data_IF_708795269941
#
_entry.id   IF_708795269941
#
_cell.length_a   1.000
_cell.length_b   1.000
_cell.length_c   1.000
_cell.angle_alpha   90.00
_cell.angle_beta   90.00
_cell.angle_gamma   90.00
#
_symmetry.space_group_name_H-M   'P 1'
#
loop_
_entity.id
_entity.type
_entity.pdbx_description
1 polymer ?
#
# COMPACT_ATOMS: atom_id res chain seq x y z
N UNK A 1 -16.93 9.24 3.83
CA UNK A 1 -18.41 8.61 4.36
C UNK A 1 -17.66 7.68 5.28
N UNK A 2 -17.61 8.19 6.84
CA UNK A 2 -17.11 7.45 7.65
C UNK A 2 -17.91 6.79 8.35
N UNK A 3 -17.85 5.21 7.74
CA UNK A 3 -18.20 4.02 7.41
C UNK A 3 -17.71 3.56 9.12
N UNK A 4 -16.05 3.58 8.70
CA UNK A 4 -15.58 2.41 10.42
C UNK A 4 -15.64 3.55 11.64
N UNK A 5 -16.07 4.83 11.42
CA UNK A 5 -15.80 5.57 12.51
C UNK A 5 -16.29 5.52 14.09
N UNK A 6 -18.26 4.91 13.74
CA UNK A 6 -18.73 4.55 14.57
C UNK A 6 -18.44 3.46 15.65
N UNK A 7 -17.47 2.28 14.98
CA UNK A 7 -17.61 1.21 15.70
C UNK A 7 -15.92 1.43 16.35
N UNK A 8 -15.10 2.52 15.84
CA UNK A 8 -13.70 2.14 16.17
C UNK A 8 -13.72 2.46 17.81
N UNK A 9 -14.49 3.07 18.41
CA UNK A 9 -14.60 3.62 19.76
C UNK A 9 -15.14 2.35 20.90
N UNK A 10 -15.52 1.57 20.20
CA UNK A 10 -16.21 -0.10 20.65
C UNK A 10 -15.35 -0.78 20.47
N UNK A 11 -14.33 -0.56 19.78
CA UNK A 11 -13.26 -2.02 19.42
C UNK A 11 -12.50 -2.22 20.99
N UNK A 12 -12.51 -3.56 21.26
CA UNK A 12 -11.96 -3.52 22.42
C UNK A 12 -10.53 -3.40 22.20
N UNK A 13 -9.93 -2.69 23.73
CA UNK A 13 -8.42 -2.37 24.02
C UNK A 13 -7.72 -3.71 23.58
N UNK A 14 -7.60 -4.84 23.97
CA UNK A 14 -6.63 -6.43 23.98
C UNK A 14 -6.79 -6.22 22.19
N UNK A 15 -7.66 -5.66 20.89
CA UNK A 15 -7.77 -6.08 19.55
C UNK A 15 -7.21 -4.74 19.32
N UNK A 16 -6.90 -3.97 19.35
CA UNK A 16 -6.29 -2.63 18.69
C UNK A 16 -4.84 -2.81 19.91
N UNK A 17 -4.19 -2.91 20.59
CA UNK A 17 -2.98 -3.20 21.19
C UNK A 17 -2.71 -4.14 19.77
N UNK A 18 -3.17 -4.92 19.34
CA UNK A 18 -2.10 -6.20 17.87
C UNK A 18 -2.96 -5.21 16.89
N UNK A 19 -3.56 -4.59 16.82
CA UNK A 19 -4.30 -4.60 15.65
C UNK A 19 -4.86 -2.75 14.98
N UNK A 20 -3.88 -1.87 15.87
CA UNK A 20 -4.78 -0.50 15.82
C UNK A 20 -3.71 0.10 14.27
N UNK A 21 -2.73 -0.28 13.93
CA UNK A 21 -2.00 0.13 12.79
C UNK A 21 -3.24 0.01 11.34
N UNK A 22 -4.29 -1.19 11.28
CA UNK A 22 -5.31 -0.89 10.65
C UNK A 22 -5.91 0.33 10.66
N UNK A 23 -6.34 0.38 11.81
CA UNK A 23 -7.17 1.51 12.00
C UNK A 23 -6.77 3.47 11.70
N UNK A 24 -5.61 3.31 11.71
CA UNK A 24 -5.45 4.58 10.95
C UNK A 24 -6.14 5.14 9.78
N UNK A 25 -6.49 6.42 10.04
CA UNK A 25 -7.31 7.21 9.48
C UNK A 25 -7.35 7.01 7.78
N UNK A 26 -5.85 7.14 7.39
CA UNK A 26 -5.26 7.08 6.09
C UNK A 26 -6.54 5.29 5.11
N UNK A 27 -5.89 4.44 6.27
CA UNK A 27 -6.24 3.20 5.96
C UNK A 27 -7.75 2.76 5.93
N UNK A 28 -8.57 3.38 6.97
CA UNK A 28 -10.20 3.61 7.30
C UNK A 28 -10.66 4.66 5.21
N UNK A 29 -10.12 4.83 5.62
CA UNK A 29 -10.74 6.22 4.29
C UNK A 29 -10.59 5.17 2.76
N UNK A 30 -8.92 4.57 2.75
CA UNK A 30 -8.92 3.91 1.99
C UNK A 30 -9.66 2.62 1.75
N UNK A 31 -9.89 1.83 2.58
CA UNK A 31 -11.00 0.70 2.89
C UNK A 31 -12.25 1.41 2.37
N UNK A 32 -12.72 2.37 2.89
CA UNK A 32 -13.99 2.86 2.59
C UNK A 32 -14.35 3.29 0.85
N UNK A 33 -13.35 4.14 0.45
CA UNK A 33 -13.32 4.51 -1.18
C UNK A 33 -13.34 3.12 -2.09
N UNK A 34 -12.57 2.05 -1.35
CA UNK A 34 -12.68 0.48 -1.91
C UNK A 34 -13.84 0.43 -2.11
N UNK A 35 -14.66 -0.23 -0.70
CA UNK A 35 -15.83 -0.39 -0.70
C UNK A 35 -17.13 0.26 -1.47
N UNK A 36 -16.70 1.43 -1.96
CA UNK A 36 -17.76 2.41 -2.89
C UNK A 36 -17.04 2.08 -4.09
N UNK A 37 -15.87 1.79 -4.35
CA UNK A 37 -15.53 1.32 -5.93
C UNK A 37 -16.29 -0.38 -6.16
N UNK A 38 -16.00 -0.95 -4.88
CA UNK A 38 -16.50 -2.20 -4.77
C UNK A 38 -18.10 -2.23 -5.42
N UNK A 39 -18.95 -1.74 -4.23
CA UNK A 39 -20.16 -1.47 -5.16
C UNK A 39 -20.73 -1.35 -6.48
N UNK A 40 -19.95 -0.42 -6.87
CA UNK A 40 -20.15 0.30 -7.88
C UNK A 40 -19.33 -0.51 -9.10
N UNK A 41 -18.90 -1.59 -9.43
CA UNK A 41 -18.32 -2.26 -10.15
C UNK A 41 -17.03 -1.74 -10.51
N UNK A 42 -16.26 -0.70 -9.95
CA UNK A 42 -15.26 0.32 -11.19
C UNK A 42 -14.03 0.01 -10.18
N UNK A 43 -13.60 -1.19 -9.14
CA UNK A 43 -12.57 -1.57 -8.47
C UNK A 43 -11.59 -2.09 -9.53
N UNK A 44 -10.76 -1.48 -10.15
CA UNK A 44 -9.54 -1.91 -10.97
C UNK A 44 -8.34 -2.63 -10.09
N UNK A 45 -8.00 -4.00 -9.54
CA UNK A 45 -7.45 -4.32 -9.59
C UNK A 45 -6.51 -6.10 -10.48
N UNK A 46 -6.35 -5.58 -11.57
CA UNK A 46 -6.33 -6.71 -13.00
C UNK A 46 -4.94 -6.22 -13.04
N UNK A 47 -4.66 -4.54 -12.80
CA UNK A 47 -2.95 -4.19 -13.11
C UNK A 47 -2.72 -3.60 -12.15
N UNK A 48 -1.00 -3.32 -12.19
CA UNK A 48 -0.47 -4.23 -13.12
C UNK A 48 -0.95 -5.48 -13.12
N UNK A 49 -0.25 -6.51 -14.49
CA UNK A 49 -0.26 -7.68 -14.02
C UNK A 49 0.74 -8.40 -14.04
N UNK A 50 1.05 -9.66 -12.97
CA UNK A 50 2.05 -10.13 -12.61
C UNK A 50 1.61 -11.66 -12.85
N UNK A 51 2.43 -12.37 -13.01
CA UNK A 51 2.20 -13.69 -13.26
C UNK A 51 2.34 -14.79 -12.72
N UNK A 52 3.13 -14.13 -11.48
CA UNK A 52 3.28 -14.62 -9.94
C UNK A 52 2.08 -14.31 -8.85
N UNK A 53 1.31 -13.37 -9.34
CA UNK A 53 0.14 -12.92 -8.56
C UNK A 53 -0.75 -14.39 -8.24
N UNK A 54 -0.84 -14.61 -6.83
CA UNK A 54 -1.81 -15.16 -6.08
C UNK A 54 -3.22 -14.28 -5.60
N UNK A 55 -4.35 -15.25 -6.92
CA UNK A 55 -5.53 -14.44 -6.74
C UNK A 55 -6.29 -14.73 -5.54
N UNK A 56 -6.77 -13.62 -4.60
CA UNK A 56 -7.47 -14.15 -3.55
C UNK A 56 -9.42 -13.96 -4.22
N UNK A 57 -9.97 -14.49 -3.45
CA UNK A 57 -11.29 -13.83 -3.30
C UNK A 57 -11.87 -13.02 -2.78
N UNK A 58 -11.57 -11.77 -3.08
CA UNK A 58 -11.69 -10.44 -2.48
C UNK A 58 -13.40 -10.38 -2.56
N UNK A 59 -14.07 -10.67 -3.22
CA UNK A 59 -15.79 -10.64 -3.13
C UNK A 59 -15.98 -11.26 -1.98
N UNK A 60 -15.74 -12.53 -1.40
CA UNK A 60 -15.54 -12.73 0.16
C UNK A 60 -15.53 -11.79 0.97
N UNK A 61 -14.45 -11.27 1.13
CA UNK A 61 -13.68 -10.34 2.09
C UNK A 61 -15.19 -8.76 2.00
N UNK A 62 -14.95 -8.26 0.93
CA UNK A 62 -16.07 -7.52 0.61
C UNK A 62 -17.31 -7.80 0.84
N UNK A 63 -18.06 -8.75 0.80
CA UNK A 63 -19.29 -9.32 1.30
C UNK A 63 -19.20 -9.46 2.54
N UNK A 64 -18.72 -9.99 3.51
CA UNK A 64 -18.44 -9.75 4.80
C UNK A 64 -18.70 -8.53 5.53
N UNK A 65 -17.79 -7.58 5.17
CA UNK A 65 -18.02 -6.52 5.48
C UNK A 65 -19.17 -5.67 5.22
N UNK A 66 -19.78 -5.74 4.45
CA UNK A 66 -20.96 -5.01 3.63
C UNK A 66 -21.68 -5.58 4.72
N UNK A 67 -22.10 -7.00 4.44
CA UNK A 67 -23.35 -7.52 5.50
C UNK A 67 -23.67 -7.33 7.30
N UNK A 68 -21.96 -6.87 7.37
CA UNK A 68 -22.10 -6.14 9.29
C UNK A 68 -22.73 -5.24 8.87
N UNK A 69 -21.72 -4.31 8.06
CA UNK A 69 -22.09 -2.62 7.97
C UNK A 69 -23.89 -2.44 7.77
N UNK A 70 -24.63 -3.38 7.08
CA UNK A 70 -25.86 -3.53 6.86
C UNK A 70 -26.85 -4.28 7.40
N UNK A 71 -26.21 -4.96 7.88
CA UNK A 71 -27.38 -5.60 9.56
C UNK A 71 -27.98 -4.77 10.49
N UNK A 72 -28.94 -5.16 10.87
CA UNK A 72 -29.88 -4.47 11.63
C UNK A 72 -29.03 -4.41 13.33
N UNK A 73 -27.92 -5.08 13.52
CA UNK A 73 -27.12 -4.89 14.88
C UNK A 73 -27.17 -4.06 15.54
N UNK A 74 -27.17 -3.65 16.55
CA UNK A 74 -26.44 -2.30 16.88
C UNK A 74 -24.86 -2.54 16.67
N UNK A 75 -24.36 -1.26 17.26
CA UNK A 75 -22.87 -0.95 16.87
C UNK A 75 -22.02 -1.53 17.55
N UNK A 76 -22.49 -1.71 18.92
CA UNK A 76 -21.59 -2.98 19.62
C UNK A 76 -21.25 -4.08 19.05
N UNK A 77 -22.33 -5.02 18.59
CA UNK A 77 -22.83 -6.06 18.20
C UNK A 77 -21.66 -6.23 16.80
N UNK A 78 -21.70 -4.86 15.69
CA UNK A 78 -20.99 -5.31 14.63
C UNK A 78 -19.23 -4.78 14.98
N UNK A 79 -19.36 -4.27 16.10
CA UNK A 79 -17.79 -4.09 16.39
C UNK A 79 -17.29 -5.43 16.59
N UNK A 80 -17.79 -6.02 17.75
CA UNK A 80 -17.20 -7.32 18.06
C UNK A 80 -17.47 -8.20 16.50
N UNK A 81 -18.38 -8.06 15.80
CA UNK A 81 -18.36 -8.79 14.41
C UNK A 81 -16.64 -8.74 13.76
N UNK A 82 -16.50 -7.22 13.47
CA UNK A 82 -15.38 -6.83 13.40
C UNK A 82 -14.27 -7.74 13.56
N UNK A 83 -13.80 -7.59 15.04
CA UNK A 83 -13.13 -7.72 15.72
C UNK A 83 -12.52 -10.05 15.58
N UNK A 84 -14.07 -10.23 14.85
CA UNK A 84 -13.38 -11.55 14.77
C UNK A 84 -13.19 -12.16 13.19
N UNK A 85 -13.59 -10.88 12.70
CA UNK A 85 -13.73 -11.17 11.49
C UNK A 85 -11.22 -11.98 11.47
N UNK A 86 -11.54 -13.03 10.47
CA UNK A 86 -9.65 -13.43 10.08
C UNK A 86 -9.42 -12.03 9.56
N UNK A 87 -8.15 -11.38 9.87
CA UNK A 87 -7.56 -10.71 9.68
C UNK A 87 -6.83 -9.74 8.15
N UNK A 88 -7.02 -11.16 7.54
CA UNK A 88 -6.76 -11.06 6.29
C UNK A 88 -7.89 -11.01 5.54
N UNK A 89 -9.47 -10.54 5.88
CA UNK A 89 -10.22 -9.67 5.32
C UNK A 89 -10.13 -8.15 5.37
N UNK A 90 -9.75 -7.84 6.41
CA UNK A 90 -8.78 -6.21 6.44
C UNK A 90 -8.43 -5.91 5.47
N UNK A 91 -6.72 -6.58 5.42
CA UNK A 91 -6.11 -7.01 4.67
C UNK A 91 -6.34 -6.69 2.98
N UNK A 92 -7.79 -7.71 2.64
CA UNK A 92 -8.14 -7.77 1.44
C UNK A 92 -9.28 -6.63 1.26
N UNK A 93 -9.61 -6.58 2.00
CA UNK A 93 -10.50 -5.01 1.52
C UNK A 93 -9.66 -3.37 1.66
N UNK A 94 -8.42 -3.51 2.54
CA UNK A 94 -7.34 -2.66 2.38
C UNK A 94 -6.94 -2.19 0.76
N UNK A 95 -6.63 -3.29 -0.35
CA UNK A 95 -5.82 -3.60 -1.16
C UNK A 95 -4.98 -4.64 -1.24
N UNK A 96 -4.68 -5.39 -0.63
CA UNK A 96 -3.51 -6.18 -0.90
C UNK A 96 -3.24 -7.33 -1.97
N UNK A 97 -2.48 -7.16 -2.27
CA UNK A 97 -1.96 -8.15 -3.61
C UNK A 97 -1.23 -8.91 -3.25
N UNK A 98 -1.07 -9.81 -3.78
CA UNK A 98 -0.47 -11.57 -3.05
C UNK A 98 0.44 -12.22 -3.92
N UNK A 99 1.64 -12.48 -3.56
CA UNK A 99 2.84 -13.48 -4.07
C UNK A 99 3.09 -14.81 -3.27
N UNK A 100 3.59 -15.89 -3.34
CA UNK A 100 4.17 -17.06 -2.66
C UNK A 100 4.76 -16.13 -0.94
N UNK A 101 5.36 -15.41 -1.20
CA UNK A 101 6.08 -14.70 0.01
C UNK A 101 5.67 -13.64 0.55
N UNK A 102 4.18 -13.50 0.51
CA UNK A 102 3.25 -12.36 1.08
C UNK A 102 2.92 -13.13 2.63
N UNK A 103 2.93 -12.25 3.24
CA UNK A 103 2.45 -12.06 4.68
C UNK A 103 1.10 -11.01 5.10
N UNK A 104 0.14 -11.96 5.55
CA UNK A 104 -1.03 -11.62 5.85
C UNK A 104 -1.62 -11.84 7.31
N UNK A 105 -0.30 -11.21 8.45
CA UNK A 105 -0.92 -10.35 9.23
C UNK A 105 -0.83 -9.40 9.92
N UNK A 106 -1.13 -8.64 10.98
CA UNK A 106 -0.74 -7.21 11.54
C UNK A 106 0.49 -6.86 10.84
N UNK A 107 1.46 -7.31 10.51
CA UNK A 107 2.95 -6.91 9.98
C UNK A 107 2.61 -6.66 8.59
N UNK A 108 1.66 -7.34 8.11
CA UNK A 108 1.34 -6.82 6.87
C UNK A 108 0.56 -5.18 6.64
N UNK A 109 0.28 -4.92 7.74
CA UNK A 109 -0.19 -3.59 7.35
C UNK A 109 0.46 -2.33 6.82
N UNK A 110 0.01 -1.70 6.07
CA UNK A 110 1.01 -0.69 4.73
C UNK A 110 1.28 0.64 5.25
N UNK A 111 2.84 0.64 5.56
CA UNK A 111 3.13 2.52 6.05
C UNK A 111 2.34 3.35 5.95
N UNK A 112 2.19 3.88 6.16
CA UNK A 112 1.63 5.37 6.00
C UNK A 112 2.03 6.02 5.02
N UNK A 113 1.27 7.28 4.28
CA UNK A 113 2.18 7.91 3.25
C UNK A 113 3.18 8.75 3.78
N UNK A 114 3.02 9.45 4.69
CA UNK A 114 3.70 10.59 5.31
C UNK A 114 5.35 9.65 5.45
N UNK A 115 5.49 8.76 6.50
CA UNK A 115 6.36 7.43 6.49
C UNK A 115 7.35 7.40 5.36
N UNK A 116 6.66 7.01 4.27
CA UNK A 116 7.27 6.81 3.28
C UNK A 116 7.66 7.81 2.27
N UNK A 117 7.10 9.26 2.42
CA UNK A 117 7.71 10.67 1.82
C UNK A 117 8.74 10.72 2.64
N UNK A 118 9.01 10.56 4.19
CA UNK A 118 10.02 10.61 4.68
C UNK A 118 11.16 10.07 4.95
N UNK A 119 11.10 8.79 4.57
CA UNK A 119 12.55 7.84 3.91
C UNK A 119 12.74 8.32 2.98
N UNK A 120 12.30 9.00 1.96
CA UNK A 120 12.93 9.35 0.55
C UNK A 120 13.44 10.25 0.54
N UNK A 121 12.90 11.42 1.86
CA UNK A 121 13.87 12.92 1.45
C UNK A 121 14.72 12.78 2.76
N UNK A 122 15.00 11.69 2.84
CA UNK A 122 16.52 11.55 3.87
C UNK A 122 17.90 11.97 3.14
N UNK A 123 18.38 12.86 3.57
CA UNK A 123 19.59 13.24 3.23
C UNK A 123 20.86 11.75 3.14
N UNK A 124 21.02 11.62 1.89
CA UNK A 124 22.14 10.67 1.47
C UNK A 124 23.34 11.45 1.85
N UNK A 125 23.65 12.88 1.31
CA UNK A 125 24.81 13.44 1.41
C UNK A 125 24.38 14.87 2.08
N UNK A 126 25.16 16.29 2.13
CA UNK A 126 24.99 17.04 2.07
C UNK A 126 24.58 18.13 1.17
N UNK A 127 23.92 17.39 0.24
CA UNK A 127 23.54 17.73 -1.09
C UNK A 127 22.43 17.36 -1.90
N UNK A 128 22.01 15.78 -1.55
CA UNK A 128 20.88 15.36 -2.12
C UNK A 128 20.40 14.25 -1.62
N UNK A 129 19.12 14.10 -1.27
CA UNK A 129 18.27 12.93 -0.67
C UNK A 129 18.59 11.48 -1.12
N UNK A 130 17.76 10.25 -0.28
CA UNK A 130 18.20 8.77 -0.96
C UNK A 130 17.78 8.85 -2.17
N UNK A 131 16.19 9.61 -1.88
CA UNK A 131 15.75 9.50 -3.54
C UNK A 131 15.94 10.06 -4.73
N UNK A 132 16.75 11.06 -4.95
CA UNK A 132 17.36 11.38 -6.15
C UNK A 132 18.52 10.62 -6.21
N UNK A 133 19.45 10.43 -4.93
CA UNK A 133 20.37 8.88 -5.53
C UNK A 133 19.92 7.78 -6.23
N UNK A 134 19.25 7.50 -5.89
CA UNK A 134 18.21 5.92 -6.17
C UNK A 134 17.76 5.94 -7.51
N UNK A 135 17.13 7.44 -7.79
CA UNK A 135 16.41 7.68 -8.79
C UNK A 135 17.74 8.03 -10.19
N UNK A 136 18.77 8.67 -9.98
CA UNK A 136 19.78 8.80 -10.74
C UNK A 136 20.30 7.49 -10.98
N UNK A 137 20.02 6.32 -10.13
CA UNK A 137 20.76 5.10 -10.37
C UNK A 137 19.71 3.78 -11.04
N UNK A 138 18.47 4.14 -11.11
CA UNK A 138 17.93 3.91 -11.63
C UNK A 138 17.71 3.76 -13.54
N UNK A 139 17.49 5.22 -14.10
CA UNK A 139 17.28 5.55 -14.93
C UNK A 139 18.39 5.24 -16.14
N UNK A 140 19.68 4.82 -15.40
CA UNK A 140 20.65 3.97 -16.24
C UNK A 140 20.31 2.90 -16.81
N UNK A 141 19.36 1.70 -15.94
CA UNK A 141 19.26 0.45 -16.49
C UNK A 141 18.29 0.24 -17.78
N UNK A 142 17.09 1.03 -17.61
CA UNK A 142 16.25 1.11 -19.08
C UNK A 142 15.70 2.16 -19.60
N UNK A 143 15.85 2.10 -20.80
CA UNK A 143 14.92 3.29 -21.76
C UNK A 143 13.44 3.29 -21.63
N UNK A 144 12.96 3.63 -20.42
CA UNK A 144 11.86 3.87 -19.81
C UNK A 144 11.57 5.72 -19.36
N UNK A 145 10.85 6.62 -20.43
CA UNK A 145 10.45 7.39 -20.31
C UNK A 145 9.98 7.66 -19.16
N UNK A 146 9.36 6.95 -18.35
CA UNK A 146 8.50 7.52 -16.67
C UNK A 146 9.79 7.76 -16.18
N UNK A 147 10.34 7.54 -15.61
CA UNK A 147 11.26 8.27 -14.94
C UNK A 147 12.08 9.72 -15.64
N UNK A 148 11.95 9.66 -16.64
CA UNK A 148 12.50 11.14 -17.57
C UNK A 148 14.21 11.21 -17.09
N UNK A 149 14.39 11.81 -18.00
CA UNK A 149 16.17 12.17 -17.79
C UNK A 149 16.30 12.85 -16.94
N UNK A 150 17.81 12.78 -16.49
CA UNK A 150 18.53 13.06 -15.45
C UNK A 150 19.07 14.66 -15.86
N UNK A 151 18.28 15.42 -15.51
CA UNK A 151 18.86 16.91 -15.97
C UNK A 151 18.50 17.97 -14.94
N UNK A 152 19.15 19.04 -14.88
CA UNK A 152 18.94 20.45 -14.06
C UNK A 152 19.76 19.86 -12.94
N UNK A 153 20.06 21.18 -11.55
CA UNK A 153 20.53 21.35 -10.22
C UNK A 153 19.63 20.39 -9.40
N UNK A 154 20.32 19.93 -8.55
CA UNK A 154 19.46 18.98 -7.13
C UNK A 154 18.61 19.30 -6.87
N UNK A 155 18.23 20.86 -6.58
CA UNK A 155 16.73 21.24 -6.06
C UNK A 155 15.63 21.09 -7.33
N UNK A 156 15.90 20.94 -8.63
CA UNK A 156 15.14 20.63 -9.61
C UNK A 156 15.03 19.06 -9.82
N UNK A 157 16.28 18.18 -9.69
CA UNK A 157 16.35 16.78 -9.90
C UNK A 157 15.40 16.24 -8.71
N UNK A 158 15.57 16.50 -7.15
CA UNK A 158 14.52 16.29 -6.10
C UNK A 158 13.44 16.94 -6.44
N UNK A 159 12.73 17.99 -6.84
CA UNK A 159 11.04 17.88 -7.09
C UNK A 159 10.68 16.87 -8.14
N UNK A 160 11.58 16.83 -9.30
CA UNK A 160 11.09 15.83 -10.17
C UNK A 160 10.96 14.36 -9.43
N UNK A 161 12.17 13.73 -8.91
CA UNK A 161 11.83 12.33 -8.19
C UNK A 161 10.81 12.23 -7.26
N UNK A 162 10.10 13.86 -6.54
CA UNK A 162 9.32 13.46 -5.48
C UNK A 162 8.20 13.51 -6.10
N UNK A 163 8.08 14.44 -7.33
CA UNK A 163 6.79 14.21 -8.13
C UNK A 163 6.42 12.57 -8.73
N UNK A 164 7.22 12.09 -9.10
CA UNK A 164 7.01 10.70 -9.28
C UNK A 164 6.55 9.90 -8.16
N UNK A 165 7.64 10.21 -7.07
CA UNK A 165 6.55 9.47 -5.82
C UNK A 165 5.75 9.34 -5.47
N UNK A 166 5.08 10.70 -5.23
CA UNK A 166 3.41 10.83 -5.42
C UNK A 166 2.96 10.72 -6.39
N UNK A 167 3.39 10.50 -7.44
CA UNK A 167 2.34 10.37 -8.28
C UNK A 167 1.73 8.38 -7.97
N UNK A 168 3.27 8.08 -7.87
CA UNK A 168 3.26 6.30 -7.56
C UNK A 168 2.43 6.06 -6.68
N UNK A 169 2.44 6.74 -5.42
CA UNK A 169 1.42 6.70 -3.86
C UNK A 169 0.10 7.07 -4.78
N UNK A 170 -0.23 7.58 -5.29
CA UNK A 170 -1.63 8.06 -5.28
C UNK A 170 -2.22 7.29 -6.49
N UNK A 171 -1.51 7.29 -7.08
CA UNK A 171 -2.49 6.37 -8.19
C UNK A 171 -1.80 4.49 -8.19
N UNK A 172 -1.51 4.18 -6.79
CA UNK A 172 -0.73 2.78 -6.24
C UNK A 172 -2.36 2.18 -6.79
N UNK A 173 -2.61 0.82 -7.98
CA UNK A 173 -3.47 -0.36 -8.00
C UNK A 173 -2.42 -1.54 -7.16
N UNK A 174 -1.46 -1.45 -6.87
CA UNK A 174 -0.87 -2.83 -6.47
C UNK A 174 -0.28 -2.59 -5.11
N UNK A 175 -0.13 -3.08 -4.01
CA UNK A 175 1.13 -3.28 -2.77
C UNK A 175 0.63 -4.25 -2.40
N UNK A 176 1.91 -5.02 -1.56
CA UNK A 176 2.10 -6.15 -0.54
C UNK A 176 3.35 -5.82 0.28
N UNK A 177 3.23 -6.67 1.18
CA UNK A 177 4.37 -7.08 2.25
C UNK A 177 5.01 -8.39 2.33
N UNK A 178 6.05 -8.55 1.48
CA UNK A 178 6.44 -9.86 1.75
C UNK A 178 8.08 -10.32 1.86
N UNK A 179 8.36 -11.10 2.03
CA UNK A 179 10.23 -11.61 2.00
C UNK A 179 10.46 -11.70 0.43
N UNK A 180 11.62 -10.35 0.76
CA UNK A 180 12.47 -10.35 -0.66
C UNK A 180 13.91 -10.87 -0.52
N UNK A 181 14.22 -11.37 -1.29
CA UNK A 181 15.01 -12.87 -1.28
C UNK A 181 16.39 -11.92 -0.64
N UNK A 182 16.88 -10.86 -0.96
CA UNK A 182 18.45 -9.91 -0.07
C UNK A 182 17.87 -9.12 0.75
N UNK A 183 16.10 -8.68 1.02
CA UNK A 183 16.29 -7.57 1.78
C UNK A 183 14.85 -7.61 2.68
N UNK A 184 15.46 -9.32 2.89
CA UNK A 184 13.94 -9.33 4.26
C UNK A 184 12.23 -9.38 4.02
N UNK A 185 12.23 -8.69 4.91
CA UNK A 185 10.55 -8.39 4.73
C UNK A 185 10.76 -6.93 4.35
N UNK A 186 10.03 -6.70 2.96
CA UNK A 186 9.91 -5.49 2.24
C UNK A 186 8.44 -4.96 2.49
N UNK A 187 8.10 -3.49 1.96
CA UNK A 187 6.65 -2.85 1.79
C UNK A 187 6.84 -2.75 0.13
N UNK A 188 6.19 -2.57 -0.76
CA UNK A 188 6.39 -2.12 -2.12
C UNK A 188 4.53 -1.60 -2.69
N UNK A 189 5.26 -0.88 -3.59
CA UNK A 189 3.93 -0.04 -3.95
C UNK A 189 3.94 0.14 -5.90
N UNK A 190 3.22 -0.29 -6.22
CA UNK A 190 3.03 0.05 -7.93
C UNK A 190 1.87 0.27 -8.18
N UNK A 191 2.27 1.60 -9.43
CA UNK A 191 1.16 2.09 -10.52
C UNK A 191 0.42 1.26 -11.36
N UNK A 192 -0.30 1.50 -11.82
CA UNK A 192 -0.96 0.45 -13.35
C UNK A 192 -0.50 -0.33 -14.35
N UNK A 193 1.27 0.78 -14.47
CA UNK A 193 1.75 0.04 -16.03
C UNK A 193 2.78 -0.67 -15.27
N UNK A 194 3.29 -0.99 -13.72
CA UNK A 194 4.25 -1.65 -12.97
C UNK A 194 5.39 -0.75 -12.41
N UNK A 195 5.37 0.33 -12.76
CA UNK A 195 6.43 0.91 -12.23
C UNK A 195 6.01 1.26 -10.45
N UNK A 196 7.44 1.50 -10.11
CA UNK A 196 7.13 0.65 -8.47
C UNK A 196 8.18 1.30 -7.36
N UNK A 197 7.84 1.46 -5.98
CA UNK A 197 8.75 1.74 -5.22
C UNK A 197 8.90 0.95 -3.83
N UNK A 198 10.08 0.29 -3.56
CA UNK A 198 10.35 -0.61 -2.18
C UNK A 198 10.92 0.13 -0.96
N UNK A 199 10.40 -0.16 0.04
CA UNK A 199 11.08 0.05 1.16
C UNK A 199 11.24 -1.03 1.87
N UNK A 200 12.16 -0.92 2.78
CA UNK A 200 12.19 -1.82 3.91
C UNK A 200 10.88 -2.40 5.02
N UNK A 201 10.30 -3.23 5.30
CA UNK A 201 9.67 -3.49 6.58
C UNK A 201 9.00 -2.00 7.40
N UNK A 202 8.00 -1.74 7.59
CA UNK A 202 7.53 -0.44 8.64
C UNK A 202 7.79 0.79 7.18
N UNK A 203 8.47 0.99 6.11
CA UNK A 203 8.48 2.33 5.51
C UNK A 203 9.92 2.97 5.57
N UNK A 204 10.43 2.18 6.65
CA UNK A 204 11.58 3.30 7.39
C UNK A 204 13.00 3.60 6.28
N UNK A 205 13.21 2.80 5.54
CA UNK A 205 14.06 2.86 4.98
C UNK A 205 13.91 2.69 2.93
N UNK A 206 13.93 3.94 1.98
CA UNK A 206 13.75 3.73 0.60
C UNK A 206 14.97 2.09 0.49
N UNK A 207 14.51 1.55 -0.75
CA UNK A 207 15.39 0.36 -0.74
C UNK A 207 15.72 0.49 -2.66
N UNK A 208 14.57 1.14 -3.04
CA UNK A 208 14.89 1.58 -4.19
C UNK A 208 13.53 1.80 -5.13
N UNK A 209 13.46 2.21 -6.86
CA UNK A 209 12.40 2.04 -7.42
C UNK A 209 12.85 1.04 -8.41
N UNK A 210 11.17 0.66 -9.27
CA UNK A 210 10.90 -0.85 -10.00
C UNK A 210 10.56 -0.59 -11.05
N UNK A 211 11.06 -1.15 -12.20
CA UNK A 211 10.19 -1.08 -13.59
C UNK A 211 9.39 -2.19 -13.30
N UNK A 212 8.52 -1.91 -14.38
CA UNK A 212 7.38 -3.10 -14.69
C UNK A 212 7.56 -4.68 -14.83
N UNK A 213 6.40 -4.75 -14.26
CA UNK A 213 6.93 -6.55 -14.29
C UNK A 213 7.61 -7.21 -15.52
N UNK A 214 7.83 -8.12 -15.54
CA UNK A 214 8.40 -8.61 -16.70
C UNK A 214 7.69 -10.12 -16.16
N UNK A 215 6.61 -10.12 -17.28
CA UNK A 215 6.24 -11.39 -17.37
C UNK A 215 6.68 -12.24 -18.35
N UNK A 216 7.00 -13.52 -17.78
CA UNK A 216 7.21 -14.78 -18.80
C UNK A 216 6.19 -15.38 -19.27
#
# INVERSE_FOLDING_TARGET
>A
MYLFKPYIPLISHSWKEKYQAVLAEEHLQTMENNMVKFRGNILEWKLPYFNEEIKTDRKESFDVFINIFQSNNNDQMKAEQLEKLPFEHWLNILGQRLTSASIRDENAVPPLKEMLIEACIKPFNNEITIAQRAWEKHIGRMDDQFWGEIKGNNLQKQEKVMEKISYILDNRTWWNVFYHYKHELVFEVREKEGHGIRWSHGGKQLIGFLEKFIND
#
